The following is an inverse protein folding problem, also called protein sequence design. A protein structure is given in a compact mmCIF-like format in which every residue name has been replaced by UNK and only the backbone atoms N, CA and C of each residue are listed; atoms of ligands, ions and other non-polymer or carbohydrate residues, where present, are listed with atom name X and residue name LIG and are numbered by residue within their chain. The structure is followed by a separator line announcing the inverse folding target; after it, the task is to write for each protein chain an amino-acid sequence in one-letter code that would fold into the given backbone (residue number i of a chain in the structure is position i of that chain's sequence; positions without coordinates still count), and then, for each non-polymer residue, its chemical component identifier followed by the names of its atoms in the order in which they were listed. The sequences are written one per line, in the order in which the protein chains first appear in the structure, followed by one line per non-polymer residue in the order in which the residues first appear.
data_IF_524147960515
#
_entry.id   IF_524147960515
#
_cell.length_a   1.000
_cell.length_b   1.000
_cell.length_c   1.000
_cell.angle_alpha   90.00
_cell.angle_beta   90.00
_cell.angle_gamma   90.00
#
_symmetry.space_group_name_H-M   'P 1'
#
loop_
_entity.id
_entity.type
_entity.pdbx_description
1 polymer ?
#
# COMPACT_ATOMS: atom_id res chain seq x y z
N UNK A 1 4.37 -8.74 -18.65
CA UNK A 1 5.02 -8.01 -18.12
C UNK A 1 5.64 -9.00 -17.48
N UNK A 2 6.54 -8.77 -16.76
CA UNK A 2 7.21 -10.01 -15.62
C UNK A 2 6.62 -9.31 -14.13
N UNK A 3 6.03 -11.28 -13.37
CA UNK A 3 5.43 -10.16 -12.06
C UNK A 3 6.49 -9.50 -10.97
N UNK A 4 6.34 -8.60 -10.32
CA UNK A 4 7.09 -8.30 -9.36
C UNK A 4 6.82 -8.44 -7.89
N UNK A 5 5.88 -9.35 -7.61
CA UNK A 5 5.61 -10.33 -6.69
C UNK A 5 4.52 -11.44 -7.19
N UNK A 6 4.25 -11.99 -5.42
CA UNK A 6 3.50 -12.91 -5.46
C UNK A 6 2.72 -13.07 -4.36
N UNK A 7 1.54 -13.99 -3.69
CA UNK A 7 0.68 -14.11 -3.15
C UNK A 7 1.29 -15.61 -2.32
N UNK A 8 1.52 -15.33 -0.94
CA UNK A 8 1.88 -16.50 -0.48
C UNK A 8 0.59 -16.99 0.40
N UNK A 9 1.08 -18.30 0.78
CA UNK A 9 0.18 -18.89 1.76
C UNK A 9 -0.09 -18.32 3.08
N UNK A 10 0.52 -17.39 3.97
CA UNK A 10 0.56 -16.47 5.13
C UNK A 10 -0.65 -15.55 5.05
N UNK A 11 -1.58 -16.11 5.85
CA UNK A 11 -2.63 -15.09 5.51
C UNK A 11 -3.25 -14.33 7.21
N UNK A 12 -3.94 -12.93 6.98
CA UNK A 12 -4.13 -12.24 7.97
C UNK A 12 -5.83 -11.78 8.08
N UNK A 13 -5.93 -12.15 9.36
CA UNK A 13 -8.02 -11.88 8.97
C UNK A 13 -8.43 -10.78 9.90
N UNK A 14 -7.20 -9.46 10.10
CA UNK A 14 -7.28 -8.19 11.26
C UNK A 14 -8.54 -7.51 10.46
N UNK A 15 -9.08 -8.07 9.12
CA UNK A 15 -10.39 -7.10 8.47
C UNK A 15 -11.22 -8.26 8.26
N UNK A 16 -12.42 -8.23 9.29
CA UNK A 16 -12.98 -8.95 9.40
C UNK A 16 -14.13 -9.74 8.49
N UNK A 17 -13.48 -9.58 7.07
CA UNK A 17 -14.53 -10.00 5.85
C UNK A 17 -13.98 -10.30 4.80
N UNK A 18 -12.07 -10.01 4.94
CA UNK A 18 -11.30 -10.11 4.00
C UNK A 18 -10.04 -10.94 4.32
N UNK A 19 -10.03 -11.92 4.13
CA UNK A 19 -8.45 -12.99 3.94
C UNK A 19 -7.33 -11.91 3.03
N UNK A 20 -6.71 -11.32 3.87
CA UNK A 20 -5.22 -10.62 3.14
C UNK A 20 -4.32 -11.81 2.99
N UNK A 21 -3.35 -11.69 1.67
CA UNK A 21 -2.45 -12.82 1.71
C UNK A 21 -1.23 -11.81 1.87
N UNK A 22 -0.14 -12.42 2.62
CA UNK A 22 1.18 -11.84 2.62
C UNK A 22 2.02 -11.90 1.29
N UNK A 23 2.58 -10.70 1.02
CA UNK A 23 3.14 -10.04 -0.27
C UNK A 23 4.42 -10.51 -0.52
N UNK A 24 5.37 -11.72 -1.32
CA UNK A 24 6.69 -12.14 -1.77
C UNK A 24 7.15 -11.64 -3.03
N UNK A 25 8.27 -11.02 -3.24
CA UNK A 25 8.74 -10.11 -4.04
C UNK A 25 9.46 -10.69 -4.74
N UNK A 26 9.78 -11.40 -6.34
CA UNK A 26 9.97 -12.12 -7.17
C UNK A 26 11.13 -11.64 -7.76
N UNK A 27 11.48 -10.29 -7.97
CA UNK A 27 13.15 -10.02 -8.87
C UNK A 27 13.34 -8.59 -7.33
N UNK A 28 14.35 -7.80 -7.27
CA UNK A 28 15.04 -6.60 -7.47
C UNK A 28 14.73 -5.47 -7.99
N UNK A 29 13.87 -4.25 -6.90
CA UNK A 29 13.65 -3.40 -7.48
C UNK A 29 13.75 -2.30 -6.27
N UNK A 30 14.26 -1.02 -6.63
CA UNK A 30 14.69 -0.14 -5.80
C UNK A 30 15.32 -0.49 -4.25
N UNK A 31 14.83 -0.75 -2.51
CA UNK A 31 15.09 -0.89 -1.72
C UNK A 31 14.81 -2.85 -1.63
N UNK A 32 13.62 -3.24 -2.04
CA UNK A 32 13.41 -4.77 -2.14
C UNK A 32 14.35 -5.26 -2.83
N UNK A 33 14.47 -6.58 -2.42
CA UNK A 33 15.20 -7.87 -3.11
C UNK A 33 14.42 -9.11 -3.42
N UNK A 34 14.65 -9.82 -4.33
CA UNK A 34 13.99 -11.44 -4.24
C UNK A 34 13.85 -12.29 -3.28
N UNK A 35 12.43 -12.58 -3.06
CA UNK A 35 12.56 -13.32 -1.71
C UNK A 35 12.01 -12.52 -0.61
N UNK A 36 12.01 -11.00 -0.53
CA UNK A 36 11.82 -10.17 0.66
C UNK A 36 10.28 -10.77 0.73
N UNK A 37 9.75 -10.54 2.26
CA UNK A 37 8.28 -10.07 2.46
C UNK A 37 7.89 -8.69 2.50
N UNK A 38 7.07 -8.80 2.04
CA UNK A 38 6.45 -7.56 2.35
C UNK A 38 4.92 -7.53 3.28
N UNK A 39 4.06 -6.70 3.21
CA UNK A 39 2.81 -6.83 4.07
C UNK A 39 1.63 -7.64 3.49
N UNK A 40 0.78 -6.94 3.70
CA UNK A 40 -0.95 -7.90 3.00
C UNK A 40 -1.52 -7.24 2.23
N UNK A 41 -2.06 -7.98 1.34
CA UNK A 41 -2.99 -7.54 0.22
C UNK A 41 -3.98 -8.30 0.09
N UNK A 42 -5.23 -8.23 -0.63
CA UNK A 42 -6.43 -8.97 -0.87
C UNK A 42 -6.13 -9.68 -2.04
N UNK A 43 -5.69 -8.61 -3.50
CA UNK A 43 -5.62 -9.48 -4.31
C UNK A 43 -4.89 -8.05 -5.01
N UNK A 44 -4.09 -9.29 -6.58
CA UNK A 44 -3.29 -8.47 -7.42
C UNK A 44 -3.63 -7.35 -7.69
N UNK A 45 -4.72 -7.07 -7.67
CA UNK A 45 -5.40 -5.26 -8.11
C UNK A 45 -4.69 -4.13 -7.14
N UNK A 46 -4.45 -4.67 -6.05
CA UNK A 46 -4.23 -3.95 -4.85
C UNK A 46 -3.20 -3.54 -4.82
N UNK A 47 -2.28 -4.06 -5.81
CA UNK A 47 -0.56 -3.29 -5.70
C UNK A 47 -0.27 -3.57 -7.28
N UNK A 48 0.47 -2.48 -7.62
CA UNK A 48 0.84 -2.45 -9.25
C UNK A 48 1.79 -3.82 -8.86
N UNK A 49 1.96 -4.63 -10.14
CA UNK A 49 3.27 -5.16 -10.48
C UNK A 49 4.17 -4.18 -11.58
N UNK A 50 3.61 -2.86 -11.67
CA UNK A 50 4.67 -1.44 -12.49
C UNK A 50 4.78 -0.50 -11.31
N UNK A 51 6.27 0.40 -11.59
CA UNK A 51 6.82 0.67 -10.52
C UNK A 51 7.44 0.47 -9.68
N UNK A 52 8.01 0.86 -8.61
CA UNK A 52 8.50 0.28 -7.02
C UNK A 52 7.76 0.77 -6.20
N UNK A 53 6.17 0.76 -6.03
CA UNK A 53 5.12 0.35 -5.21
C UNK A 53 5.13 -0.70 -4.52
N UNK A 54 5.30 -0.86 -3.06
CA UNK A 54 5.41 -1.77 -2.18
C UNK A 54 4.65 -1.45 -0.61
N UNK A 55 4.67 -2.83 -0.62
CA UNK A 55 3.79 -2.70 1.16
C UNK A 55 4.60 -3.18 1.88
N UNK A 56 5.05 -2.95 2.61
CA UNK A 56 5.98 -3.46 3.95
C UNK A 56 5.41 -3.62 5.34
N UNK A 57 6.68 -4.13 6.22
CA UNK A 57 6.09 -4.83 7.33
C UNK A 57 4.34 -5.64 7.69
N UNK A 58 3.69 -4.91 8.33
CA UNK A 58 2.28 -5.42 8.48
C UNK A 58 1.33 -4.76 8.25
N UNK A 59 1.43 -3.78 7.15
CA UNK A 59 0.52 -2.59 6.36
C UNK A 59 -0.02 -3.60 5.39
N UNK A 60 -1.25 -3.36 5.72
CA UNK A 60 -2.85 -3.57 5.00
C UNK A 60 -3.18 -3.43 3.79
N UNK A 61 -3.52 -3.59 2.92
CA UNK A 61 -4.26 -3.05 1.50
C UNK A 61 -5.83 -4.15 0.77
N UNK A 62 -6.78 -3.35 1.19
CA UNK A 62 -7.68 -4.37 1.09
C UNK A 62 -9.03 -3.21 0.25
N UNK A 63 -10.42 -4.33 -0.01
CA UNK A 63 -11.34 -3.01 -0.43
C UNK A 63 -11.53 -2.45 -1.63
N UNK A 64 -10.32 -3.02 -2.54
CA UNK A 64 -10.23 -2.39 -3.50
C UNK A 64 -9.54 -1.07 -3.69
N UNK A 65 -8.61 -1.13 -2.74
CA UNK A 65 -7.43 -0.02 -2.43
C UNK A 65 -6.63 0.33 -3.65
N UNK A 66 -6.08 0.51 -4.70
CA UNK A 66 -4.51 0.71 -5.53
C UNK A 66 -3.93 1.00 -4.80
N UNK A 67 -2.49 0.79 -4.99
CA UNK A 67 -1.29 1.05 -5.05
C UNK A 67 -0.25 1.52 -6.06
N UNK A 68 0.46 1.89 -6.75
CA UNK A 68 1.06 2.22 -7.91
C UNK A 68 2.31 3.26 -7.72
N UNK A 69 2.58 3.34 -8.72
CA UNK A 69 3.82 4.14 -9.07
C UNK A 69 5.07 3.96 -7.89
N UNK A 70 5.60 4.93 -7.26
CA UNK A 70 6.48 4.85 -6.19
C UNK A 70 5.97 4.78 -4.89
N UNK A 71 4.52 4.89 -4.31
CA UNK A 71 4.06 4.52 -3.78
C UNK A 71 3.95 3.34 -1.94
N UNK A 72 4.59 4.17 -0.99
CA UNK A 72 4.90 3.17 -0.12
C UNK A 72 4.41 3.11 1.14
N UNK A 73 4.11 2.52 1.74
CA UNK A 73 2.85 1.54 2.59
C UNK A 73 3.68 0.74 3.51
N UNK A 74 4.33 1.12 5.10
CA UNK A 74 4.94 0.86 6.05
C UNK A 74 3.66 0.24 7.36
N UNK A 75 4.94 -0.53 8.07
CA UNK A 75 4.62 -0.98 9.62
C UNK A 75 3.25 -1.12 10.01
N UNK A 76 2.05 -0.63 10.38
CA UNK A 76 0.63 -1.27 10.46
C UNK A 76 0.23 -0.52 9.69
N UNK A 77 -0.31 0.41 8.70
CA UNK A 77 -0.76 1.13 8.23
C UNK A 77 -2.01 0.66 7.38
N UNK A 78 -2.85 0.87 7.66
CA UNK A 78 -4.49 0.35 6.66
C UNK A 78 -4.84 1.00 5.99
N UNK A 79 -5.02 0.63 4.56
CA UNK A 79 -5.87 1.00 3.51
C UNK A 79 -7.07 0.07 3.66
N UNK A 80 -8.38 0.86 3.02
CA UNK A 80 -9.09 0.39 2.97
C UNK A 80 -10.58 1.22 2.26
N UNK A 81 -11.16 0.56 1.22
CA UNK A 81 -12.33 1.09 0.45
C UNK A 81 -12.37 2.06 -0.86
N UNK A 82 -11.11 1.38 -1.67
CA UNK A 82 -10.49 2.16 -3.22
C UNK A 82 -9.85 3.43 -2.87
N UNK A 83 -9.51 3.37 -1.75
CA UNK A 83 -8.38 4.11 -1.32
C UNK A 83 -7.04 4.26 -2.75
N UNK A 84 -6.28 5.45 -3.34
CA UNK A 84 -5.87 5.64 -4.18
C UNK A 84 -4.18 6.34 -3.66
N UNK A 85 -3.80 5.47 -3.68
CA UNK A 85 -1.90 6.12 -3.29
C UNK A 85 -0.83 5.60 -4.48
N UNK A 86 -0.72 7.04 -4.81
CA UNK A 86 0.46 6.87 -6.24
C UNK A 86 1.55 8.19 -6.03
N UNK A 87 2.10 8.56 -7.17
CA UNK A 87 3.04 8.63 -6.96
C UNK A 87 4.37 8.62 -6.07
N UNK A 88 4.77 9.34 -5.53
CA UNK A 88 5.92 8.92 -4.46
C UNK A 88 5.28 9.35 -2.82
N UNK A 89 3.83 8.79 -2.78
CA UNK A 89 3.22 8.88 -1.25
C UNK A 89 3.70 8.04 -0.39
N UNK A 90 3.67 8.26 1.01
CA UNK A 90 4.60 7.39 1.75
C UNK A 90 3.32 7.23 3.12
N UNK A 91 2.97 6.05 3.33
CA UNK A 91 1.71 6.08 4.54
C UNK A 91 2.72 5.40 5.38
N UNK A 92 2.83 5.45 6.37
CA UNK A 92 3.54 4.78 7.61
C UNK A 92 2.83 4.97 8.96
N UNK A 93 3.60 3.88 10.07
CA UNK A 93 2.91 4.04 11.80
C UNK A 93 1.70 2.99 11.83
N UNK A 94 0.67 3.71 12.55
CA UNK A 94 -0.68 3.09 12.22
C UNK A 94 -1.79 3.91 11.63
N UNK A 95 -1.22 4.29 10.42
CA UNK A 95 -2.70 5.76 9.66
C UNK A 95 -3.54 4.83 9.35
N UNK A 96 -4.59 5.27 9.49
CA UNK A 96 -5.46 4.28 8.52
C UNK A 96 -6.26 5.49 7.52
N UNK A 97 -6.27 4.66 6.26
CA UNK A 97 -7.12 4.93 4.94
C UNK A 97 -8.61 4.84 4.53
N UNK A 98 -9.54 5.55 5.25
CA UNK A 98 -10.97 5.26 4.81
C UNK A 98 -11.92 5.24 2.92
N UNK A 99 -12.16 4.89 2.73
CA UNK A 99 -12.65 4.81 1.46
C UNK A 99 -12.86 6.19 0.09
N UNK A 100 -12.42 5.83 -0.54
CA UNK A 100 -12.22 6.90 -1.69
C UNK A 100 -11.08 8.12 -1.44
N UNK A 101 -10.39 7.97 -0.75
CA UNK A 101 -9.14 9.13 -0.46
C UNK A 101 -8.30 9.31 -1.78
N UNK A 102 -7.59 10.04 -2.01
CA UNK A 102 -6.21 10.11 -2.95
C UNK A 102 -5.58 10.56 -2.50
N UNK A 103 -3.96 10.18 -2.55
CA UNK A 103 -2.62 10.38 -1.84
C UNK A 103 -1.97 10.32 -2.60
N UNK A 104 -1.37 11.27 -2.82
CA UNK A 104 -0.27 11.00 -4.32
C UNK A 104 0.77 12.34 -3.78
N UNK A 105 1.63 13.28 -4.94
CA UNK A 105 2.87 13.54 -4.85
C UNK A 105 3.58 13.41 -3.53
N UNK A 106 4.49 13.98 -3.03
CA UNK A 106 5.16 13.04 -2.06
C UNK A 106 4.74 13.48 -0.57
N UNK A 107 3.37 13.16 -0.42
CA UNK A 107 2.60 13.39 0.48
C UNK A 107 2.85 12.28 1.79
N UNK A 108 3.53 12.23 3.17
CA UNK A 108 4.04 11.56 4.20
C UNK A 108 2.70 11.83 5.16
N UNK A 109 1.93 10.67 5.10
CA UNK A 109 0.98 10.22 6.15
C UNK A 109 1.68 9.05 7.71
N UNK A 110 1.45 9.97 8.71
CA UNK A 110 1.99 9.08 9.73
C UNK A 110 1.40 8.79 11.09
N UNK A 111 1.85 8.46 11.85
CA UNK A 111 1.32 8.72 13.45
C UNK A 111 -0.07 7.60 13.28
N UNK A 112 -0.88 7.89 14.58
CA UNK A 112 -2.31 7.57 14.69
C UNK A 112 -3.62 8.67 13.29
N UNK A 113 -2.95 8.51 12.39
CA UNK A 113 -3.35 9.46 11.70
C UNK A 113 -4.96 8.18 11.00
N UNK A 114 -6.26 9.44 10.88
CA UNK A 114 -7.42 8.54 10.12
C UNK A 114 -7.81 9.98 9.51
N UNK A 115 -7.89 9.03 8.26
CA UNK A 115 -8.21 10.07 6.53
C UNK A 115 -9.62 9.67 5.99
N UNK A 116 -10.85 10.45 6.16
CA UNK A 116 -12.23 10.15 6.27
C UNK A 116 -12.55 10.81 4.78
N UNK A 117 -13.89 10.04 4.50
CA UNK A 117 -14.20 10.65 3.11
C UNK A 117 -13.39 10.86 1.91
N UNK A 118 -13.55 11.74 0.57
CA UNK A 118 -13.00 11.99 -0.36
C UNK A 118 -12.09 12.88 -0.29
N UNK A 119 -10.87 12.79 0.54
CA UNK A 119 -10.08 13.42 1.03
C UNK A 119 -8.79 13.35 -0.55
N UNK A 120 -8.34 14.60 -0.45
CA UNK A 120 -7.17 14.35 -1.53
C UNK A 120 -5.88 15.03 -0.82
N UNK A 121 -5.10 15.02 -0.43
CA UNK A 121 -3.61 14.91 0.09
C UNK A 121 -2.45 14.69 -0.59
N UNK A 122 -2.32 16.11 -0.77
CA UNK A 122 -0.49 16.24 -2.00
C UNK A 122 -0.32 16.88 -1.15
N UNK A 123 1.69 17.12 -1.35
CA UNK A 123 2.50 18.11 -1.22
C UNK A 123 2.39 18.87 -2.08
N UNK A 124 2.33 20.45 -2.19
CA UNK A 124 2.44 21.51 -2.83
C UNK A 124 4.25 21.73 -2.79
N UNK A 125 4.37 20.81 -4.71
CA UNK A 125 5.33 21.81 -5.14
C UNK A 125 5.25 22.91 -5.84
N UNK A 126 5.17 24.16 -4.95
CA UNK A 126 5.55 25.14 -5.25
C UNK A 126 7.03 25.58 -6.24
N UNK A 127 7.29 25.01 -7.60
CA UNK A 127 8.24 25.60 -7.98
C UNK A 127 8.42 27.10 -8.01
#
# INVERSE_FOLDING_TARGET
MEKKYELTDETTDIVSCHTLYRIRALRDFDDVKAGDLGGFIENESNLSHDGNCWVYDNACVTWGSKIYDNAKIYNNARVYGGGRIFENAQIYGNAIVYPNARIYGDAKIYGDSEICGESRITTNEKK
#
